data_IF_301601458367
#
_entry.id   IF_301601458367
#
_cell.length_a   1.000
_cell.length_b   1.000
_cell.length_c   1.000
_cell.angle_alpha   90.00
_cell.angle_beta   90.00
_cell.angle_gamma   90.00
#
_symmetry.space_group_name_H-M   'P 1'
#
loop_
_entity.id
_entity.type
_entity.pdbx_description
1 polymer ?
#
# COMPACT_ATOMS: atom_id res chain seq x y z
N UNK A 1 -22.32 -61.47 59.15
CA UNK A 1 -21.34 -61.29 58.08
C UNK A 1 -21.61 -60.42 56.71
N UNK A 2 -23.02 -61.49 56.22
CA UNK A 2 -23.39 -60.66 54.71
C UNK A 2 -24.00 -58.92 54.61
N UNK A 3 -24.34 -58.44 56.18
CA UNK A 3 -24.96 -57.33 55.91
C UNK A 3 -23.73 -56.35 56.02
N UNK A 4 -22.33 -56.74 56.50
CA UNK A 4 -21.40 -56.01 56.81
C UNK A 4 -20.53 -55.96 55.64
N UNK A 5 -20.69 -57.05 54.71
CA UNK A 5 -19.75 -57.18 53.37
C UNK A 5 -20.95 -55.95 52.50
N UNK A 6 -22.02 -56.16 52.26
CA UNK A 6 -23.09 -55.43 51.71
C UNK A 6 -22.57 -54.15 51.85
N UNK A 7 -22.64 -53.74 53.73
CA UNK A 7 -21.90 -52.18 53.92
C UNK A 7 -20.69 -51.58 53.31
N UNK A 8 -19.71 -52.34 53.10
CA UNK A 8 -18.45 -52.09 53.04
C UNK A 8 -18.49 -51.95 51.24
N UNK A 9 -18.72 -52.82 51.00
CA UNK A 9 -19.53 -52.94 49.22
C UNK A 9 -20.07 -51.06 48.36
N UNK A 10 -20.83 -51.14 49.73
CA UNK A 10 -21.30 -49.95 49.28
C UNK A 10 -20.87 -48.68 49.60
N UNK A 11 -20.04 -48.62 51.23
CA UNK A 11 -19.11 -47.58 51.01
C UNK A 11 -17.52 -47.52 50.10
N UNK A 12 -17.50 -48.25 49.25
CA UNK A 12 -16.31 -48.33 48.53
C UNK A 12 -16.66 -47.67 46.64
N UNK A 13 -18.36 -48.23 47.03
CA UNK A 13 -19.11 -47.77 45.59
C UNK A 13 -19.28 -46.27 45.66
N UNK A 14 -19.66 -45.49 46.91
CA UNK A 14 -19.33 -44.46 46.88
C UNK A 14 -18.63 -43.63 46.82
N UNK A 15 -17.14 -43.95 47.60
CA UNK A 15 -16.36 -43.24 47.28
C UNK A 15 -15.49 -43.26 45.65
N UNK A 16 -15.65 -44.62 44.37
CA UNK A 16 -15.57 -44.07 43.39
C UNK A 16 -16.63 -43.47 43.02
N UNK A 17 -17.54 -43.37 42.99
CA UNK A 17 -18.22 -42.26 42.73
C UNK A 17 -18.02 -40.77 43.06
N UNK A 18 -17.77 -40.51 43.76
CA UNK A 18 -17.29 -39.30 44.57
C UNK A 18 -16.43 -38.76 43.93
N UNK A 19 -14.78 -39.86 43.95
CA UNK A 19 -13.54 -39.35 43.18
C UNK A 19 -14.20 -39.41 41.49
N UNK A 20 -14.74 -40.02 40.62
CA UNK A 20 -14.97 -40.20 39.28
C UNK A 20 -16.35 -38.92 39.10
N UNK A 21 -16.93 -37.95 40.01
CA UNK A 21 -17.59 -37.07 39.84
C UNK A 21 -16.73 -35.70 39.88
N UNK A 22 -15.58 -35.43 41.37
CA UNK A 22 -14.41 -34.57 41.09
C UNK A 22 -13.81 -34.71 40.07
N UNK A 23 -13.58 -35.51 39.65
CA UNK A 23 -12.55 -36.01 38.54
C UNK A 23 -13.34 -35.14 37.06
N UNK A 24 -14.76 -35.83 36.82
CA UNK A 24 -15.31 -35.10 36.19
C UNK A 24 -15.25 -33.32 36.07
N UNK A 25 -15.53 -32.99 36.95
CA UNK A 25 -16.23 -31.36 37.54
C UNK A 25 -14.76 -31.00 37.33
N UNK A 26 -13.57 -31.24 37.74
CA UNK A 26 -12.15 -30.33 37.40
C UNK A 26 -12.07 -30.79 35.42
N UNK A 27 -12.53 -32.00 35.01
CA UNK A 27 -12.20 -31.57 33.44
C UNK A 27 -13.00 -30.98 33.08
N UNK A 28 -14.44 -30.85 33.71
CA UNK A 28 -15.71 -29.49 32.90
C UNK A 28 -14.70 -28.36 32.79
N UNK A 29 -14.03 -27.92 34.31
CA UNK A 29 -13.59 -26.57 34.39
C UNK A 29 -12.08 -26.35 33.60
N UNK A 30 -11.54 -27.61 33.22
CA UNK A 30 -10.63 -27.21 32.05
C UNK A 30 -11.22 -27.17 30.73
N UNK A 31 -11.85 -27.58 30.71
CA UNK A 31 -12.67 -27.46 28.94
C UNK A 31 -13.22 -26.25 28.76
N UNK A 32 -13.74 -25.36 30.09
CA UNK A 32 -14.65 -24.77 29.90
C UNK A 32 -13.54 -23.19 30.08
N UNK A 33 -12.47 -23.70 30.68
CA UNK A 33 -11.23 -22.73 30.54
C UNK A 33 -11.02 -22.80 29.00
N UNK A 34 -10.26 -23.66 28.33
CA UNK A 34 -10.16 -24.33 27.34
C UNK A 34 -10.62 -22.90 26.26
N UNK A 35 -12.04 -23.12 25.98
CA UNK A 35 -13.11 -22.66 25.29
C UNK A 35 -13.07 -21.27 25.95
N UNK A 36 -13.09 -20.74 26.85
CA UNK A 36 -13.01 -19.46 26.84
C UNK A 36 -11.63 -18.52 26.24
N UNK A 37 -10.52 -19.46 26.22
CA UNK A 37 -9.33 -19.06 26.05
C UNK A 37 -9.24 -19.01 24.36
N UNK A 38 -9.89 -19.99 23.83
CA UNK A 38 -10.18 -20.31 22.66
C UNK A 38 -10.92 -19.43 21.70
N UNK A 39 -12.09 -18.84 22.67
CA UNK A 39 -12.80 -17.82 21.89
C UNK A 39 -12.29 -16.33 22.00
N UNK A 40 -11.44 -16.23 23.00
CA UNK A 40 -10.61 -15.05 23.08
C UNK A 40 -9.84 -15.18 21.92
N UNK A 41 -9.07 -15.89 22.05
CA UNK A 41 -8.00 -16.24 20.57
C UNK A 41 -8.24 -15.59 19.40
N UNK A 42 -9.60 -16.31 19.04
CA UNK A 42 -10.69 -16.47 17.96
C UNK A 42 -11.01 -14.22 17.75
N UNK A 43 -11.48 -13.90 18.56
CA UNK A 43 -11.43 -12.43 19.23
C UNK A 43 -10.31 -11.39 18.66
N UNK A 44 -9.44 -11.65 19.47
CA UNK A 44 -8.09 -11.66 18.98
C UNK A 44 -7.72 -11.48 17.60
N UNK A 45 -8.09 -12.55 16.71
CA UNK A 45 -7.42 -12.77 15.52
C UNK A 45 -8.03 -12.48 14.93
N UNK A 46 -9.50 -11.63 15.09
CA UNK A 46 -10.54 -11.21 13.79
C UNK A 46 -10.44 -9.52 14.14
N UNK A 47 -9.88 -9.40 15.18
CA UNK A 47 -9.49 -8.07 15.63
C UNK A 47 -7.98 -7.38 14.93
N UNK A 48 -7.12 -8.39 14.24
CA UNK A 48 -5.69 -8.68 13.78
C UNK A 48 -6.14 -8.50 12.15
N UNK A 49 -7.43 -9.12 12.15
CA UNK A 49 -7.60 -8.80 10.58
C UNK A 49 -8.22 -8.04 9.67
N UNK A 50 -9.03 -7.68 10.58
CA UNK A 50 -9.61 -6.00 10.74
C UNK A 50 -8.89 -4.89 10.07
N UNK A 51 -7.82 -4.96 11.44
CA UNK A 51 -6.70 -3.89 11.78
C UNK A 51 -5.55 -4.17 10.40
N UNK A 52 -5.52 -5.25 9.74
CA UNK A 52 -4.64 -5.62 8.85
C UNK A 52 -5.44 -4.98 7.45
N UNK A 53 -6.79 -5.07 7.15
CA UNK A 53 -7.52 -5.13 5.91
C UNK A 53 -7.32 -3.48 6.26
N UNK A 54 -7.44 -2.95 7.43
CA UNK A 54 -7.99 -1.39 7.43
C UNK A 54 -6.35 -1.23 6.79
N UNK A 55 -5.10 -0.91 7.27
CA UNK A 55 -4.04 -0.73 7.04
C UNK A 55 -3.48 -0.83 5.52
N UNK A 56 -3.94 -2.03 5.67
CA UNK A 56 -3.73 -2.43 4.12
C UNK A 56 -4.36 -1.65 2.98
N UNK A 57 -5.58 -1.22 3.29
CA UNK A 57 -6.44 -0.10 2.46
C UNK A 57 -5.19 0.99 2.48
N UNK A 58 -5.35 1.63 3.48
CA UNK A 58 -4.65 3.30 3.67
C UNK A 58 -3.18 3.03 2.57
N UNK A 59 -2.59 1.99 2.96
CA UNK A 59 -1.16 1.88 2.08
C UNK A 59 -1.30 1.53 0.49
N UNK A 60 -2.56 0.99 0.23
CA UNK A 60 -2.66 0.46 -1.13
C UNK A 60 -3.74 1.32 -1.54
N UNK A 61 -4.39 2.71 -1.25
CA UNK A 61 -4.82 3.97 -1.62
C UNK A 61 -3.90 4.57 -2.60
N UNK A 62 -2.48 4.64 -1.54
CA UNK A 62 -1.79 6.11 -2.09
C UNK A 62 -0.73 4.99 -2.70
N UNK A 63 -0.03 4.24 -2.89
CA UNK A 63 0.88 3.44 -3.30
C UNK A 63 0.16 2.29 -5.15
N UNK A 64 0.88 3.12 -6.12
CA UNK A 64 0.59 2.67 -7.45
C UNK A 64 1.31 1.67 -7.93
N UNK A 65 1.12 0.44 -8.36
CA UNK A 65 2.20 -0.19 -8.83
C UNK A 65 1.69 -0.30 -10.53
N UNK A 66 3.18 0.18 -11.32
CA UNK A 66 3.25 -0.12 -12.79
C UNK A 66 4.05 -0.44 -13.30
N UNK A 67 4.42 -0.95 -14.54
CA UNK A 67 5.61 -2.43 -14.71
C UNK A 67 6.03 -3.21 -14.09
N UNK A 68 7.14 -2.17 -13.33
CA UNK A 68 8.08 -2.88 -12.52
C UNK A 68 8.27 -1.92 -10.82
N UNK A 69 7.56 -0.60 -11.07
CA UNK A 69 7.67 0.38 -10.16
C UNK A 69 6.69 0.16 -9.09
N UNK A 70 6.88 1.11 -8.25
CA UNK A 70 5.88 1.32 -6.85
C UNK A 70 5.73 2.90 -7.06
N UNK A 71 4.89 3.69 -7.42
CA UNK A 71 4.79 4.94 -7.21
C UNK A 71 4.10 5.19 -6.14
N UNK A 72 4.28 6.26 -5.33
CA UNK A 72 3.30 7.50 -4.39
C UNK A 72 2.86 8.72 -4.54
N UNK A 73 1.94 9.31 -4.37
CA UNK A 73 1.55 9.98 -3.95
C UNK A 73 1.77 11.10 -2.98
N UNK A 74 2.02 11.93 -2.83
CA UNK A 74 2.48 13.09 -1.61
C UNK A 74 1.28 13.09 -1.15
N UNK A 75 0.66 13.43 0.40
CA UNK A 75 -0.56 13.80 0.88
C UNK A 75 -0.36 15.43 1.09
N UNK A 76 1.20 16.06 1.16
CA UNK A 76 1.52 17.08 1.52
C UNK A 76 1.80 18.02 0.04
N UNK A 77 1.29 19.03 -0.17
CA UNK A 77 1.76 20.12 -0.83
C UNK A 77 3.04 20.83 -0.50
N UNK A 78 4.08 20.71 -1.36
CA UNK A 78 5.48 21.19 -1.31
C UNK A 78 5.84 21.87 -2.18
N UNK A 79 7.05 22.80 -2.13
CA UNK A 79 7.39 23.19 -3.79
C UNK A 79 8.40 21.73 -4.32
N UNK A 80 9.03 22.23 -5.34
CA UNK A 80 9.86 21.32 -6.19
C UNK A 80 10.89 20.62 -4.87
N UNK A 81 11.96 21.77 -4.85
CA UNK A 81 13.11 21.18 -3.83
C UNK A 81 12.84 20.55 -2.50
N UNK A 82 11.79 20.88 -2.20
CA UNK A 82 11.50 19.95 -0.55
C UNK A 82 10.51 18.88 -0.86
N UNK A 83 9.98 18.78 -1.95
CA UNK A 83 9.19 17.67 -2.15
C UNK A 83 10.55 16.80 -2.80
N UNK A 84 11.21 17.02 -3.23
CA UNK A 84 12.20 16.01 -3.71
C UNK A 84 12.91 15.81 -2.68
N UNK A 85 13.47 16.39 -1.68
CA UNK A 85 13.97 15.54 -0.99
C UNK A 85 13.77 15.48 0.30
N UNK A 86 11.63 15.29 0.16
CA UNK A 86 11.21 14.53 1.11
C UNK A 86 11.18 13.05 0.40
N UNK A 87 11.09 12.99 -1.02
CA UNK A 87 11.43 11.36 -1.67
C UNK A 87 12.64 11.18 -1.44
N UNK A 88 14.00 12.14 -1.50
CA UNK A 88 14.57 11.12 -0.93
C UNK A 88 15.04 10.46 0.73
N UNK A 89 14.86 11.62 1.32
CA UNK A 89 14.20 10.82 2.87
C UNK A 89 13.84 9.45 2.79
N UNK A 90 12.93 8.92 1.70
CA UNK A 90 11.89 8.04 1.90
C UNK A 90 13.01 7.23 0.92
N UNK A 91 14.02 7.13 0.65
CA UNK A 91 14.49 6.41 -0.30
C UNK A 91 13.98 6.27 -1.55
N UNK A 92 13.79 7.24 -2.22
CA UNK A 92 13.16 7.35 -3.45
C UNK A 92 13.38 8.77 -4.15
N UNK A 93 13.19 8.91 -5.73
CA UNK A 93 13.45 10.64 -6.06
C UNK A 93 11.87 10.76 -6.63
N UNK A 94 11.75 12.00 -7.21
CA UNK A 94 10.78 12.66 -7.84
C UNK A 94 10.50 11.90 -9.48
N UNK A 95 9.29 11.35 -9.86
CA UNK A 95 9.44 10.50 -10.84
C UNK A 95 9.93 10.89 -12.37
N UNK A 96 10.69 10.42 -12.20
CA UNK A 96 11.17 10.19 -13.91
C UNK A 96 10.31 9.35 -15.08
N UNK A 97 10.29 10.21 -16.33
CA UNK A 97 9.00 9.39 -16.96
C UNK A 97 9.83 8.71 -18.38
N UNK A 98 9.96 7.90 -18.46
CA UNK A 98 10.34 6.98 -19.41
C UNK A 98 10.04 7.21 -20.87
N UNK A 99 8.82 6.79 -20.75
CA UNK A 99 8.18 6.92 -22.36
C UNK A 99 6.65 7.29 -22.40
N UNK A 100 6.09 6.98 -23.15
CA UNK A 100 4.72 6.89 -23.05
C UNK A 100 3.35 6.42 -22.54
N UNK A 101 3.81 4.83 -22.25
CA UNK A 101 3.15 4.10 -21.63
C UNK A 101 3.06 4.88 -19.72
N UNK A 102 4.55 5.16 -19.47
CA UNK A 102 4.89 5.64 -18.34
C UNK A 102 4.00 6.87 -18.07
N UNK A 103 4.09 8.21 -19.13
CA UNK A 103 3.56 8.99 -18.91
C UNK A 103 1.80 8.76 -18.89
N UNK A 104 0.88 8.02 -19.64
CA UNK A 104 0.04 7.58 -19.73
C UNK A 104 -0.55 6.94 -18.13
N UNK A 105 0.67 6.60 -17.59
CA UNK A 105 0.36 5.90 -16.19
C UNK A 105 0.60 6.98 -14.97
N UNK A 106 0.95 7.93 -15.07
CA UNK A 106 1.09 8.98 -14.27
C UNK A 106 -0.06 9.81 -14.57
N UNK A 107 -0.08 10.45 -16.05
CA UNK A 107 -1.94 11.09 -16.07
C UNK A 107 -3.06 10.91 -15.51
N UNK A 108 -3.18 8.96 -15.02
CA UNK A 108 -4.00 8.51 -14.67
C UNK A 108 -4.31 8.79 -12.44
N UNK A 109 -2.47 8.99 -11.91
CA UNK A 109 -2.18 9.34 -11.22
C UNK A 109 -2.59 10.69 -10.89
N UNK A 110 -2.54 11.62 -11.71
CA UNK A 110 -3.22 12.96 -11.79
C UNK A 110 -4.39 13.06 -11.73
N UNK A 111 -5.62 12.65 -12.29
CA UNK A 111 -6.82 12.74 -12.24
C UNK A 111 -7.11 12.10 -10.51
N UNK A 112 -6.69 11.24 -9.81
CA UNK A 112 -6.65 11.15 -8.46
C UNK A 112 -6.13 11.75 -7.63
N UNK A 113 -5.15 13.15 -7.95
CA UNK A 113 -4.42 14.07 -7.47
C UNK A 113 -5.41 15.06 -7.11
N UNK A 114 -5.02 15.73 -5.80
CA UNK A 114 -5.89 16.88 -5.93
C UNK A 114 -5.54 18.55 -5.95
N UNK A 115 -4.13 18.04 -6.92
CA UNK A 115 -3.42 19.12 -6.88
C UNK A 115 -2.82 18.89 -8.02
N UNK A 116 -1.84 19.82 -8.50
CA UNK A 116 -0.50 19.35 -10.08
C UNK A 116 0.73 18.44 -8.90
N UNK A 117 1.00 18.03 -10.01
CA UNK A 117 2.04 16.77 -9.35
C UNK A 117 3.58 17.28 -9.93
N UNK A 118 4.71 17.39 -8.72
CA UNK A 118 5.96 17.57 -9.40
C UNK A 118 6.39 16.36 -9.92
N UNK A 119 7.00 16.41 -11.37
CA UNK A 119 7.94 15.49 -12.05
C UNK A 119 9.24 15.80 -11.63
N UNK A 120 10.29 14.98 -11.79
CA UNK A 120 11.87 15.22 -11.59
C UNK A 120 12.85 15.33 -12.42
N UNK A 121 12.05 16.93 -13.03
CA UNK A 121 12.44 17.09 -14.48
C UNK A 121 12.85 18.80 -13.88
N UNK A 122 13.93 19.31 -13.97
CA UNK A 122 14.70 20.52 -14.47
C UNK A 122 15.24 21.08 -15.11
N UNK A 123 15.85 22.47 -15.06
CA UNK A 123 17.02 22.86 -16.18
C UNK A 123 17.81 24.15 -15.07
N UNK A 124 17.39 23.75 -13.99
CA UNK A 124 17.82 24.96 -12.77
C UNK A 124 19.36 25.20 -13.16
N UNK A 125 20.31 23.89 -13.51
CA UNK A 125 21.68 24.36 -13.76
C UNK A 125 22.16 25.35 -14.94
N UNK A 126 21.70 24.87 -15.88
CA UNK A 126 21.60 25.71 -17.52
C UNK A 126 20.31 25.73 -18.07
N UNK A 127 19.66 26.82 -17.80
CA UNK A 127 18.72 27.51 -19.07
C UNK A 127 18.50 26.35 -20.26
N UNK A 128 17.59 25.76 -20.69
CA UNK A 128 16.98 25.23 -21.76
C UNK A 128 17.79 23.64 -21.76
N UNK A 129 18.46 23.74 -21.05
CA UNK A 129 18.84 22.02 -20.72
C UNK A 129 18.34 21.37 -19.52
N UNK A 130 17.51 20.68 -20.06
CA UNK A 130 16.88 19.64 -18.93
C UNK A 130 17.10 18.25 -18.90
N UNK A 131 17.38 18.70 -17.39
CA UNK A 131 17.81 16.86 -16.58
C UNK A 131 17.00 16.34 -15.88
N UNK A 132 16.86 15.06 -15.80
CA UNK A 132 16.10 14.30 -15.11
C UNK A 132 17.00 14.29 -13.41
N UNK A 133 15.93 14.24 -12.22
CA UNK A 133 16.96 14.32 -11.16
C UNK A 133 17.98 12.92 -11.03
N UNK A 134 18.50 12.28 -11.52
CA UNK A 134 19.44 11.20 -11.98
C UNK A 134 20.47 12.08 -12.39
N UNK A 135 20.17 12.99 -13.36
CA UNK A 135 21.34 13.57 -14.39
C UNK A 135 21.23 13.17 -15.51
N UNK A 136 20.43 12.55 -16.04
CA UNK A 136 20.41 11.88 -17.22
C UNK A 136 19.84 13.25 -18.23
N UNK A 137 19.79 13.21 -19.34
CA UNK A 137 19.18 14.26 -20.42
C UNK A 137 18.28 14.38 -20.58
N UNK A 138 16.94 15.07 -20.94
CA UNK A 138 15.43 14.57 -21.65
C UNK A 138 15.66 14.35 -23.19
N UNK A 139 15.79 12.99 -23.27
CA UNK A 139 14.87 12.65 -24.64
C UNK A 139 13.77 13.29 -25.58
N UNK A 140 12.52 12.73 -24.32
CA UNK A 140 11.43 13.14 -25.16
C UNK A 140 10.71 13.59 -24.02
N UNK A 141 10.40 15.25 -24.50
CA UNK A 141 9.19 16.12 -23.70
C UNK A 141 8.01 15.67 -24.16
N UNK A 142 7.03 15.85 -22.89
CA UNK A 142 5.50 15.67 -22.89
C UNK A 142 4.74 17.11 -22.62
N UNK A 143 5.58 17.88 -23.45
CA UNK A 143 5.31 19.50 -23.16
C UNK A 143 3.66 19.99 -23.03
N UNK A 144 3.21 20.91 -22.88
CA UNK A 144 1.94 21.48 -23.28
C UNK A 144 2.07 22.17 -24.19
N UNK A 145 1.26 22.82 -24.82
CA UNK A 145 1.16 23.92 -25.84
C UNK A 145 1.84 25.04 -25.76
N UNK A 146 2.69 25.11 -26.23
CA UNK A 146 3.74 26.42 -25.47
C UNK A 146 5.09 26.77 -25.02
N UNK A 147 4.78 24.97 -24.49
CA UNK A 147 6.14 24.88 -23.17
C UNK A 147 7.28 24.25 -23.96
N UNK A 148 8.12 24.11 -23.08
CA UNK A 148 8.51 25.30 -21.64
C UNK A 148 8.56 26.64 -22.59
N UNK A 149 8.24 27.43 -21.77
CA UNK A 149 8.60 28.67 -22.32
C UNK A 149 9.42 29.55 -21.78
N UNK A 150 9.63 29.25 -20.21
CA UNK A 150 10.32 30.07 -19.27
C UNK A 150 9.87 31.89 -18.78
N UNK A 151 8.67 31.37 -18.46
CA UNK A 151 7.87 33.09 -18.54
C UNK A 151 8.76 33.22 -16.94
N UNK A 152 9.45 33.78 -16.33
CA UNK A 152 10.28 34.46 -15.18
C UNK A 152 11.04 33.52 -14.98
N UNK A 153 11.86 32.86 -15.19
CA UNK A 153 13.20 31.53 -14.65
C UNK A 153 12.31 30.66 -14.15
N UNK A 154 11.50 29.83 -15.02
CA UNK A 154 10.87 28.38 -14.67
C UNK A 154 11.46 27.03 -14.56
N UNK A 155 12.05 26.98 -13.65
CA UNK A 155 13.48 25.71 -13.73
C UNK A 155 12.68 24.61 -13.24
N UNK A 156 11.36 24.57 -13.02
CA UNK A 156 10.50 22.90 -12.65
C UNK A 156 9.77 22.45 -13.29
N UNK A 157 9.41 21.27 -13.78
CA UNK A 157 8.22 20.44 -14.18
C UNK A 157 7.42 20.30 -13.36
N UNK A 158 5.85 20.99 -13.29
CA UNK A 158 4.35 20.06 -13.29
C UNK A 158 3.57 19.36 -14.28
N UNK A 159 2.58 18.71 -13.62
CA UNK A 159 1.71 18.08 -14.28
C UNK A 159 1.00 18.12 -13.84
N UNK A 160 -0.09 19.79 -14.24
CA UNK A 160 -0.90 20.51 -14.02
C UNK A 160 -2.63 20.45 -14.95
N UNK A 161 -2.05 19.56 -15.45
CA UNK A 161 -3.31 19.32 -16.54
C UNK A 161 -3.42 17.89 -17.43
N UNK A 162 -4.25 16.91 -17.77
CA UNK A 162 -4.32 16.03 -18.51
C UNK A 162 -2.67 16.25 -19.63
N UNK A 163 -2.08 15.02 -19.76
CA UNK A 163 -0.64 15.40 -21.37
C UNK A 163 0.13 16.03 -21.43
N UNK A 164 0.13 17.38 -20.37
CA UNK A 164 0.33 18.78 -20.51
C UNK A 164 1.90 19.06 -19.50
N UNK A 165 2.96 18.90 -19.91
CA UNK A 165 4.14 19.32 -18.77
C UNK A 165 4.37 20.99 -18.66
N UNK A 166 4.33 21.57 -17.96
CA UNK A 166 4.19 22.74 -17.58
C UNK A 166 5.93 23.37 -17.08
N UNK A 167 6.63 23.98 -17.52
CA UNK A 167 7.49 24.65 -16.54
C UNK A 167 6.82 26.17 -15.71
N UNK A 168 7.56 25.80 -14.36
CA UNK A 168 7.14 27.04 -13.74
C UNK A 168 8.27 27.85 -12.62
N UNK A 169 7.88 28.85 -12.39
CA UNK A 169 8.47 29.83 -11.91
C UNK A 169 9.07 29.70 -10.66
N UNK A 170 10.61 29.72 -10.27
CA UNK A 170 10.99 29.12 -9.01
C UNK A 170 10.83 28.06 -8.79
N UNK A 171 11.81 27.11 -8.55
CA UNK A 171 11.46 25.06 -8.18
C UNK A 171 10.73 25.74 -6.38
N UNK A 172 10.70 26.84 -5.88
CA UNK A 172 10.11 26.91 -4.45
C UNK A 172 8.64 27.00 -4.31
N UNK A 173 8.11 27.41 -5.99
CA UNK A 173 6.38 27.70 -5.67
C UNK A 173 5.81 26.44 -4.80
N UNK A 174 4.84 26.62 -4.09
CA UNK A 174 4.14 25.57 -3.02
C UNK A 174 2.80 25.00 -3.70
N UNK A 175 2.36 24.28 -3.50
CA UNK A 175 0.91 23.58 -3.76
C UNK A 175 0.82 22.73 -4.88
N UNK A 176 2.18 21.46 -5.10
CA UNK A 176 1.94 20.50 -5.63
C UNK A 176 2.40 19.19 -4.63
N UNK A 177 1.55 18.34 -4.94
CA UNK A 177 2.20 16.80 -4.43
C UNK A 177 3.07 16.26 -5.54
N UNK A 178 4.26 15.45 -4.60
CA UNK A 178 5.09 14.49 -5.56
C UNK A 178 4.67 13.63 -5.95
N UNK A 179 5.09 13.40 -7.37
CA UNK A 179 5.22 11.69 -7.39
C UNK A 179 6.48 10.98 -7.18
N UNK A 180 6.72 9.59 -6.70
CA UNK A 180 7.83 9.26 -6.67
C UNK A 180 7.89 7.34 -7.08
N UNK A 181 8.36 7.39 -7.82
CA UNK A 181 9.03 5.56 -7.71
C UNK A 181 9.70 4.93 -6.17
N UNK A 182 9.38 3.92 -5.82
CA UNK A 182 9.99 3.54 -4.95
C UNK A 182 10.04 2.33 -5.10
N UNK A 183 11.80 1.82 -4.94
CA UNK A 183 12.51 1.06 -5.13
C UNK A 183 12.37 -0.21 -4.32
N UNK A 184 11.64 -1.33 -4.70
CA UNK A 184 11.30 -2.66 -4.10
C UNK A 184 12.30 -2.89 -3.16
N UNK A 185 12.03 -2.08 -1.71
CA UNK A 185 13.05 -3.10 -0.58
C UNK A 185 13.04 -4.42 -0.40
N UNK A 186 13.51 -5.00 0.35
CA UNK A 186 13.26 -6.57 0.13
C UNK A 186 12.44 -6.53 1.26
N UNK A 187 11.90 -5.83 2.09
CA UNK A 187 10.47 -6.20 2.50
C UNK A 187 9.57 -7.09 0.97
N UNK A 188 9.47 -7.97 0.98
CA UNK A 188 8.38 -8.60 1.28
C UNK A 188 7.12 -8.01 1.58
N UNK A 189 6.53 -7.66 0.33
CA UNK A 189 4.70 -6.88 0.84
C UNK A 189 4.16 -8.29 0.80
N UNK A 190 3.24 -8.78 1.83
CA UNK A 190 2.85 -9.59 1.62
C UNK A 190 2.40 -10.13 0.79
N UNK A 191 2.40 -11.31 -0.20
CA UNK A 191 1.83 -12.27 -1.00
C UNK A 191 -0.03 -11.70 -0.49
N UNK A 192 -0.26 -11.47 -1.34
CA UNK A 192 -1.90 -10.72 -0.98
C UNK A 192 -2.18 -11.84 -0.99
N UNK A 193 -3.38 -12.28 0.01
CA UNK A 193 -4.37 -12.59 0.40
C UNK A 193 -5.60 -13.11 -0.73
N UNK A 194 -4.80 -13.67 -1.44
CA UNK A 194 -5.69 -14.69 -2.57
C UNK A 194 -7.24 -14.68 -2.34
N UNK A 195 -8.14 -14.51 -2.42
CA UNK A 195 -9.35 -14.92 -2.19
C UNK A 195 -10.36 -15.32 -3.74
N UNK A 196 -9.46 -16.48 -3.81
CA UNK A 196 -9.59 -17.48 -5.37
C UNK A 196 -8.71 -17.06 -6.36
N UNK A 197 -7.57 -16.58 -5.97
CA UNK A 197 -6.26 -16.76 -6.90
C UNK A 197 -6.50 -15.82 -8.58
N UNK A 198 -7.61 -15.14 -8.27
CA UNK A 198 -7.57 -13.80 -9.90
C UNK A 198 -7.14 -12.40 -8.88
N UNK A 199 -6.18 -12.11 -9.95
CA UNK A 199 -5.66 -10.77 -9.66
C UNK A 199 -6.93 -9.68 -9.84
N UNK A 200 -7.18 -9.34 -9.04
CA UNK A 200 -8.30 -7.98 -9.48
C UNK A 200 -7.11 -7.25 -10.12
N UNK A 201 -7.24 -6.83 -11.49
CA UNK A 201 -6.58 -5.98 -12.27
C UNK A 201 -6.24 -6.39 -13.87
N UNK A 202 -7.62 -7.12 -14.43
CA UNK A 202 -7.31 -7.64 -15.23
C UNK A 202 -8.76 -8.13 -16.38
N UNK A 203 -9.18 -6.17 -16.44
CA UNK A 203 -10.24 -6.59 -17.11
C UNK A 203 -9.80 -5.06 -18.05
N UNK A 204 -9.27 -4.98 -19.33
CA UNK A 204 -8.83 -4.24 -20.41
C UNK A 204 -8.51 -4.33 -21.46
N UNK A 205 -8.39 -6.14 -22.01
CA UNK A 205 -7.89 -6.00 -23.40
C UNK A 205 -8.32 -7.69 -23.86
N UNK A 206 -9.82 -7.41 -24.17
CA UNK A 206 -9.85 -8.87 -24.69
C UNK A 206 -10.55 -7.97 -26.35
N UNK A 207 -9.29 -8.51 -27.37
CA UNK A 207 -9.67 -8.68 -28.39
C UNK A 207 -10.94 -8.95 -28.92
N UNK A 208 -11.78 -8.11 -29.91
CA UNK A 208 -12.70 -9.05 -30.45
C UNK A 208 -12.07 -8.49 -31.94
N UNK A 209 -11.57 -9.19 -32.63
CA UNK A 209 -11.22 -10.05 -34.03
C UNK A 209 -11.28 -11.15 -34.79
N UNK A 210 -12.09 -11.82 -35.00
CA UNK A 210 -13.09 -12.82 -35.58
C UNK A 210 -14.30 -13.24 -35.68
N UNK A 211 -15.14 -13.31 -36.87
CA UNK A 211 -14.87 -13.21 -38.59
C UNK A 211 -15.86 -13.10 -39.24
N UNK A 212 -16.08 -12.91 -40.65
CA UNK A 212 -16.72 -13.18 -41.43
C UNK A 212 -17.91 -13.07 -41.62
#
# INVERSE_FOLDING_TARGET
LTAVCLGLLCVLLLAVIIVLCVCFQNLTRERDQLETSYNKMIEERDQLETNYKNVSKDILQRWFYFSSSLYYISTETKNWSESRQDCIKRGADLVIINNKEEQEFVNRLWKMSQSGLWIGLTDINTEGVWKWVDGTALNTGYWGKGEPNNSGNEDCVVLDRPDTWIDVPSCGAKGCQSIWPGVRSRLSMPAWPTSNGVPLFGLANRTRSANI
#
